data_IF_005215737257
#
_entry.id   IF_005215737257
#
_cell.length_a   1.000
_cell.length_b   1.000
_cell.length_c   1.000
_cell.angle_alpha   90.00
_cell.angle_beta   90.00
_cell.angle_gamma   90.00
#
_symmetry.space_group_name_H-M   'P 1'
#
loop_
_entity.id
_entity.type
_entity.pdbx_description
1 polymer ?
#
# COMPACT_ATOMS: atom_id res chain seq x y z
N UNK A 1 -1.06 -7.16 -28.45
CA UNK A 1 -0.50 -7.33 -27.51
C UNK A 1 0.71 -5.70 -27.54
N UNK A 2 -0.10 -4.68 -26.93
CA UNK A 2 0.86 -3.49 -27.21
C UNK A 2 1.88 -3.23 -25.69
N UNK A 3 3.19 -4.20 -26.19
CA UNK A 3 4.87 -3.78 -25.41
C UNK A 3 4.54 -2.51 -25.03
N UNK A 4 4.71 -1.93 -23.73
CA UNK A 4 4.77 -0.84 -23.37
C UNK A 4 5.98 -0.13 -23.99
N UNK A 5 4.56 1.10 -25.05
CA UNK A 5 5.66 2.26 -25.89
C UNK A 5 6.19 3.13 -24.60
N UNK A 6 7.69 2.92 -24.33
CA UNK A 6 8.54 3.83 -23.58
C UNK A 6 7.99 5.34 -24.34
N UNK A 7 7.48 6.16 -23.81
CA UNK A 7 6.57 7.32 -24.38
C UNK A 7 8.34 8.07 -24.96
N UNK A 8 7.99 8.44 -26.24
CA UNK A 8 9.04 8.97 -27.42
C UNK A 8 10.02 10.34 -26.34
N UNK A 9 9.37 11.02 -25.29
CA UNK A 9 9.82 11.88 -24.68
C UNK A 9 10.64 11.73 -23.91
N UNK A 10 10.95 10.40 -23.54
CA UNK A 10 11.98 10.21 -22.15
C UNK A 10 13.31 9.54 -22.96
N UNK A 11 13.83 9.49 -24.01
CA UNK A 11 14.79 9.29 -25.13
C UNK A 11 16.09 10.32 -24.57
N UNK A 12 16.77 9.51 -23.86
CA UNK A 12 18.06 10.38 -23.62
C UNK A 12 17.65 11.52 -22.80
N UNK A 13 16.89 11.27 -21.74
CA UNK A 13 16.49 12.49 -21.02
C UNK A 13 16.77 11.55 -19.51
N UNK A 14 17.16 12.65 -18.41
CA UNK A 14 17.02 11.77 -17.44
C UNK A 14 15.51 12.34 -16.74
N UNK A 15 14.49 11.29 -16.59
CA UNK A 15 12.73 11.33 -16.76
C UNK A 15 12.74 10.72 -15.06
N UNK A 16 13.64 10.54 -14.20
CA UNK A 16 13.48 10.06 -12.46
C UNK A 16 12.55 10.38 -12.11
N UNK A 17 12.22 11.82 -11.88
CA UNK A 17 10.70 12.88 -11.56
C UNK A 17 9.60 12.09 -12.08
N UNK A 18 9.69 12.07 -13.33
CA UNK A 18 8.61 11.66 -14.29
C UNK A 18 8.16 10.14 -13.91
N UNK A 19 8.92 9.24 -13.45
CA UNK A 19 8.81 8.05 -13.26
C UNK A 19 8.11 7.88 -11.88
N UNK A 20 8.57 8.58 -11.09
CA UNK A 20 7.37 8.75 -9.32
C UNK A 20 6.57 9.63 -9.50
N UNK A 21 6.19 10.75 -10.18
CA UNK A 21 5.04 11.47 -10.35
C UNK A 21 3.82 11.28 -11.22
N UNK A 22 4.58 10.47 -12.04
CA UNK A 22 3.89 10.02 -13.32
C UNK A 22 3.42 11.34 -14.54
N UNK A 23 4.11 12.73 -14.70
CA UNK A 23 4.17 13.77 -15.59
C UNK A 23 5.47 13.12 -16.60
N UNK A 24 4.76 13.05 -17.66
CA UNK A 24 5.77 13.07 -18.35
C UNK A 24 5.68 13.97 -19.60
N UNK A 25 5.58 15.14 -19.26
CA UNK A 25 5.47 16.50 -20.00
C UNK A 25 6.69 16.96 -20.05
N UNK A 26 7.08 17.97 -20.82
CA UNK A 26 8.53 18.74 -20.58
C UNK A 26 8.72 19.10 -19.28
N UNK A 27 8.03 19.64 -18.26
CA UNK A 27 8.47 19.91 -17.20
C UNK A 27 8.82 19.02 -16.04
N UNK A 28 8.29 18.01 -16.31
CA UNK A 28 8.35 16.25 -15.36
C UNK A 28 9.17 15.38 -15.93
N UNK A 29 9.91 15.87 -17.23
CA UNK A 29 11.12 15.31 -17.72
C UNK A 29 12.43 16.34 -17.34
N UNK A 30 12.68 15.85 -15.74
CA UNK A 30 13.93 16.46 -15.14
C UNK A 30 14.67 15.29 -14.47
N UNK A 31 15.89 15.64 -13.99
CA UNK A 31 16.73 14.95 -13.09
C UNK A 31 16.35 15.17 -11.51
N UNK A 32 15.67 16.38 -11.18
CA UNK A 32 15.39 16.87 -9.90
C UNK A 32 14.90 16.02 -9.58
N UNK A 33 14.99 15.57 -8.45
CA UNK A 33 14.34 14.88 -7.38
C UNK A 33 13.84 15.21 -6.10
N UNK A 34 14.06 16.48 -5.69
CA UNK A 34 14.04 17.02 -4.61
C UNK A 34 12.28 17.59 -4.16
N UNK A 35 12.21 17.14 -2.85
CA UNK A 35 10.90 17.69 -2.31
C UNK A 35 9.85 16.09 -2.60
N UNK A 36 10.03 14.93 -3.31
CA UNK A 36 9.91 13.28 -3.38
C UNK A 36 9.70 13.55 -2.04
N UNK A 37 8.73 12.41 -1.47
CA UNK A 37 8.76 11.32 -0.49
C UNK A 37 9.42 10.25 -0.88
N UNK A 38 9.87 9.37 0.27
CA UNK A 38 10.71 7.80 0.12
C UNK A 38 9.39 7.14 -0.34
N UNK A 39 8.40 6.68 -0.32
CA UNK A 39 7.77 6.18 -1.10
C UNK A 39 7.68 6.47 -2.85
N UNK A 40 7.85 7.67 -3.02
CA UNK A 40 7.94 7.82 -4.40
C UNK A 40 9.30 7.63 -5.13
N UNK A 41 10.66 7.90 -4.01
CA UNK A 41 12.40 7.50 -4.29
C UNK A 41 11.87 6.03 -4.72
N UNK A 42 11.46 5.02 -3.78
CA UNK A 42 11.12 3.66 -3.67
C UNK A 42 10.78 3.81 -5.21
N UNK A 43 9.68 4.42 -5.94
CA UNK A 43 9.03 3.84 -7.31
C UNK A 43 9.85 4.46 -8.42
N UNK A 44 10.88 5.19 -7.87
CA UNK A 44 12.16 5.43 -9.12
C UNK A 44 13.49 4.31 -9.07
N UNK A 45 13.27 3.91 -7.75
CA UNK A 45 14.13 2.80 -7.44
C UNK A 45 14.09 1.49 -8.05
N UNK A 46 12.84 1.22 -8.27
CA UNK A 46 11.85 -0.04 -8.75
C UNK A 46 11.91 -0.14 -10.32
N UNK A 47 11.58 1.42 -10.77
CA UNK A 47 11.90 1.61 -12.12
C UNK A 47 13.21 1.35 -12.79
N UNK A 48 14.09 1.94 -11.92
CA UNK A 48 15.71 1.86 -11.91
C UNK A 48 16.05 0.12 -11.91
N UNK A 49 16.09 -0.45 -10.91
CA UNK A 49 15.88 -1.78 -11.25
C UNK A 49 15.45 -2.90 -12.36
N UNK A 50 13.88 -2.53 -12.85
CA UNK A 50 13.58 -2.65 -13.50
C UNK A 50 14.24 -2.49 -15.34
N UNK A 51 14.34 -1.49 -15.51
CA UNK A 51 15.65 -0.93 -16.43
C UNK A 51 16.84 -1.76 -16.30
N UNK A 52 17.95 -1.74 -15.38
CA UNK A 52 19.07 -2.68 -15.27
C UNK A 52 18.92 -3.81 -15.42
N UNK A 53 17.75 -4.34 -15.04
CA UNK A 53 17.32 -5.79 -15.72
C UNK A 53 16.54 -6.18 -17.15
N UNK A 54 16.38 -5.55 -17.74
CA UNK A 54 15.72 -5.81 -18.98
C UNK A 54 16.24 -4.93 -20.15
N UNK A 55 17.63 -4.16 -20.00
CA UNK A 55 18.35 -3.37 -20.97
C UNK A 55 19.93 -3.66 -20.32
N UNK A 56 20.93 -3.21 -21.46
CA UNK A 56 21.96 -3.37 -20.66
C UNK A 56 22.65 -2.32 -20.13
N UNK A 57 23.40 -2.00 -19.68
CA UNK A 57 23.80 -1.22 -18.62
C UNK A 57 25.27 -0.58 -19.32
N UNK A 58 25.24 0.34 -19.96
CA UNK A 58 25.89 1.24 -20.53
C UNK A 58 27.34 2.10 -19.82
N UNK A 59 26.31 3.07 -18.65
CA UNK A 59 27.79 3.26 -17.75
C UNK A 59 26.68 4.94 -16.64
N UNK A 60 27.56 5.69 -16.44
CA UNK A 60 26.67 6.28 -15.48
C UNK A 60 26.38 7.59 -16.68
N UNK A 61 25.57 8.52 -15.90
CA UNK A 61 25.59 10.25 -16.77
C UNK A 61 26.07 11.06 -15.78
N UNK A 62 27.07 11.53 -16.22
CA UNK A 62 27.80 12.82 -15.07
C UNK A 62 26.87 13.83 -15.07
N UNK A 63 26.34 14.51 -13.49
CA UNK A 63 25.33 15.35 -13.53
C UNK A 63 25.15 15.28 -12.01
N UNK A 64 23.74 15.93 -11.79
CA UNK A 64 23.62 15.73 -10.71
C UNK A 64 23.55 14.45 -9.31
N UNK A 65 23.69 12.91 -10.23
CA UNK A 65 24.23 12.19 -9.35
C UNK A 65 25.25 11.82 -9.17
N UNK A 66 26.17 11.94 -10.28
CA UNK A 66 27.63 11.21 -10.67
C UNK A 66 28.45 12.57 -10.67
N UNK A 67 30.02 12.94 -10.36
CA UNK A 67 30.38 13.77 -11.00
C UNK A 67 31.43 13.18 -11.79
N UNK A 68 32.01 14.23 -13.03
CA UNK A 68 32.22 13.81 -13.93
C UNK A 68 33.85 12.38 -13.50
N UNK A 69 34.40 12.29 -12.57
CA UNK A 69 34.92 11.47 -12.13
C UNK A 69 34.38 10.24 -11.87
N UNK A 70 32.67 10.20 -11.78
CA UNK A 70 32.13 8.81 -12.00
C UNK A 70 32.12 8.79 -10.50
N UNK A 71 32.48 9.68 -9.19
CA UNK A 71 32.24 9.70 -8.10
C UNK A 71 30.62 9.77 -7.79
N UNK A 72 29.75 9.47 -6.78
CA UNK A 72 28.80 9.62 -6.40
C UNK A 72 28.69 11.56 -5.66
N UNK A 73 27.82 12.29 -5.45
CA UNK A 73 27.26 13.38 -5.37
C UNK A 73 26.62 13.28 -3.96
N UNK A 74 26.96 14.16 -3.08
CA UNK A 74 25.53 14.38 -1.89
C UNK A 74 24.50 14.42 -2.34
N UNK A 75 23.91 14.38 -3.54
CA UNK A 75 22.39 14.48 -3.92
C UNK A 75 22.13 12.65 -3.88
N UNK A 76 23.26 12.13 -4.68
CA UNK A 76 23.09 11.02 -4.63
C UNK A 76 22.56 10.42 -3.33
N UNK A 77 23.47 10.84 -2.31
CA UNK A 77 23.46 10.08 -0.79
C UNK A 77 22.23 9.79 -0.34
N UNK A 78 21.83 10.97 -0.16
CA UNK A 78 20.56 11.83 0.23
C UNK A 78 19.16 11.17 -0.29
N UNK A 79 19.38 11.14 -1.99
CA UNK A 79 18.59 10.21 -2.43
C UNK A 79 18.47 8.03 -1.94
N UNK A 80 19.64 7.83 -2.05
CA UNK A 80 19.81 6.75 -1.48
C UNK A 80 18.89 6.28 0.09
N UNK A 81 19.18 7.76 1.14
CA UNK A 81 18.84 7.39 2.87
C UNK A 81 17.28 7.16 2.28
N UNK A 82 16.49 8.29 1.35
CA UNK A 82 15.19 8.53 1.08
C UNK A 82 14.38 7.25 0.76
N UNK A 83 15.57 6.46 -0.22
CA UNK A 83 14.79 5.18 -0.75
C UNK A 83 14.78 4.07 0.46
N UNK A 84 15.97 3.55 0.73
CA UNK A 84 16.45 3.09 2.36
C UNK A 84 14.79 3.58 3.49
N UNK A 85 14.44 4.53 3.47
CA UNK A 85 13.20 4.70 4.14
C UNK A 85 12.13 4.37 4.07
N UNK A 86 12.04 4.62 2.44
CA UNK A 86 10.55 3.66 1.37
C UNK A 86 10.74 2.59 1.32
N UNK A 87 11.69 1.87 1.75
CA UNK A 87 12.07 0.26 2.14
C UNK A 87 11.72 -0.30 3.35
N UNK A 88 11.63 0.82 3.89
CA UNK A 88 11.18 0.47 5.59
C UNK A 88 9.81 0.79 5.78
N UNK A 89 9.11 1.94 5.36
CA UNK A 89 7.77 1.93 4.99
C UNK A 89 7.07 1.23 4.84
N UNK A 90 7.31 0.38 3.19
CA UNK A 90 6.44 -0.99 2.71
C UNK A 90 6.63 -2.17 3.62
N UNK A 91 7.81 -2.31 4.03
CA UNK A 91 8.37 -3.52 5.03
C UNK A 91 7.15 -3.30 5.74
N UNK A 92 6.89 -2.49 6.87
CA UNK A 92 5.93 -1.52 7.76
C UNK A 92 4.62 -1.74 7.54
N UNK A 93 4.13 -0.86 6.13
CA UNK A 93 2.93 -1.48 5.78
C UNK A 93 2.43 -2.99 5.27
N UNK A 94 3.57 -3.49 4.82
CA UNK A 94 3.29 -4.89 4.28
C UNK A 94 3.27 -5.79 5.80
N UNK A 95 3.53 -5.53 6.88
CA UNK A 95 3.29 -6.34 8.26
C UNK A 95 2.27 -6.00 8.92
N UNK A 96 1.55 -4.53 8.65
CA UNK A 96 0.28 -4.17 9.21
C UNK A 96 -0.56 -5.03 8.67
N UNK A 97 -0.56 -4.72 7.01
CA UNK A 97 -1.86 -5.53 6.49
C UNK A 97 -1.66 -7.02 6.21
N UNK A 98 -0.66 -7.73 6.99
CA UNK A 98 -0.47 -8.80 7.36
C UNK A 98 -1.00 -8.96 8.75
N UNK A 99 -1.13 -8.68 9.72
CA UNK A 99 -1.39 -8.21 10.79
C UNK A 99 -3.17 -7.67 10.88
N UNK A 100 -3.14 -7.24 10.08
CA UNK A 100 -5.07 -6.79 9.89
C UNK A 100 -5.25 -6.39 8.55
N UNK A 101 -5.39 -7.79 7.56
CA UNK A 101 -5.92 -7.34 6.17
C UNK A 101 -6.87 -7.07 5.66
N UNK A 102 -6.86 -5.86 4.85
CA UNK A 102 -7.88 -5.47 4.21
C UNK A 102 -9.26 -6.21 3.74
N UNK A 103 -10.02 -5.22 4.10
CA UNK A 103 -11.72 -5.99 4.17
C UNK A 103 -11.58 -5.77 2.15
N UNK A 104 -12.38 -6.94 1.55
CA UNK A 104 -13.28 -6.63 -0.05
C UNK A 104 -13.97 -5.79 0.54
N UNK A 105 -13.97 -4.30 -1.12
CA UNK A 105 -15.05 -4.01 -0.74
C UNK A 105 -15.95 -3.95 -2.12
N UNK A 106 -17.17 -3.63 -2.32
CA UNK A 106 -17.90 -2.83 -3.47
C UNK A 106 -18.62 -1.92 -3.37
N UNK A 107 -18.93 -1.07 -4.25
CA UNK A 107 -19.80 -0.06 -3.87
C UNK A 107 -21.28 -0.11 -5.53
N UNK A 108 -21.59 -0.04 -5.43
CA UNK A 108 -22.94 0.28 -6.45
C UNK A 108 -23.88 1.29 -6.24
N UNK A 109 -24.38 1.91 -7.14
CA UNK A 109 -25.41 2.89 -7.09
C UNK A 109 -26.88 2.72 -6.05
N UNK A 110 -27.05 1.89 -6.99
CA UNK A 110 -28.30 0.97 -6.20
C UNK A 110 -27.98 0.52 -4.73
N UNK A 111 -27.44 0.36 -4.47
CA UNK A 111 -26.97 -0.90 -2.88
C UNK A 111 -25.75 -0.10 -1.72
N UNK A 112 -25.12 1.20 -2.52
CA UNK A 112 -24.24 1.69 -1.84
C UNK A 112 -23.08 0.94 -1.45
N UNK A 113 -22.24 1.13 -0.62
CA UNK A 113 -20.47 0.25 -0.26
C UNK A 113 -21.26 -0.80 0.52
N UNK A 114 -20.33 -1.93 0.18
CA UNK A 114 -20.27 -3.00 0.96
C UNK A 114 -19.21 -3.52 1.20
N UNK A 115 -18.98 -3.95 2.59
CA UNK A 115 -17.48 -4.84 2.49
C UNK A 115 -17.85 -6.03 3.38
N UNK A 116 -16.92 -7.06 3.07
CA UNK A 116 -16.88 -8.70 3.64
C UNK A 116 -15.62 -9.12 3.90
N UNK A 117 -15.33 -9.87 4.47
CA UNK A 117 -14.37 -10.88 4.72
C UNK A 117 -14.19 -12.17 3.83
N UNK A 118 -13.28 -12.65 3.43
CA UNK A 118 -12.90 -13.67 2.99
C UNK A 118 -11.57 -14.48 2.79
N UNK A 119 -11.18 -15.78 2.59
CA UNK A 119 -9.73 -16.36 2.44
C UNK A 119 -8.88 -15.63 1.71
N UNK A 120 -9.65 -14.57 0.59
CA UNK A 120 -8.94 -14.06 -0.14
C UNK A 120 -9.31 -12.29 0.44
N UNK A 121 -9.00 -11.87 1.04
CA UNK A 121 -9.30 -10.13 1.10
C UNK A 121 -8.31 -9.45 0.93
N UNK A 122 -7.90 -8.17 -0.35
CA UNK A 122 -7.27 -7.13 0.06
C UNK A 122 -5.67 -7.46 -0.54
N UNK A 123 -5.92 -8.69 -1.18
CA UNK A 123 -4.76 -9.12 -1.90
C UNK A 123 -4.12 -10.54 -1.12
N UNK A 124 -4.50 -10.72 0.12
CA UNK A 124 -4.10 -11.53 1.14
C UNK A 124 -4.81 -13.00 1.17
N UNK A 125 -3.73 -13.94 0.86
CA UNK A 125 -4.34 -15.46 0.94
C UNK A 125 -4.68 -15.94 2.27
N UNK A 126 -5.35 -16.52 2.97
CA UNK A 126 -5.13 -16.82 4.34
C UNK A 126 -5.97 -18.51 4.97
N UNK A 127 -5.71 -18.94 5.90
CA UNK A 127 -6.98 -20.23 5.87
C UNK A 127 -8.43 -19.75 6.37
N UNK A 128 -8.55 -18.93 7.05
CA UNK A 128 -9.53 -17.73 7.55
C UNK A 128 -10.46 -16.86 6.92
N UNK A 129 -11.71 -16.36 6.89
CA UNK A 129 -12.53 -15.88 5.85
C UNK A 129 -11.99 -14.71 7.23
N UNK A 130 -12.93 -14.47 8.56
CA UNK A 130 -12.99 -13.94 9.45
C UNK A 130 -14.32 -12.63 9.46
N UNK A 131 -14.41 -11.75 10.06
CA UNK A 131 -15.20 -10.45 10.45
C UNK A 131 -14.94 -9.14 10.10
N UNK A 132 -15.44 -8.38 9.34
CA UNK A 132 -15.24 -7.02 8.95
C UNK A 132 -15.23 -6.07 10.43
N UNK A 133 -13.87 -5.21 10.72
CA UNK A 133 -13.99 -4.87 12.03
C UNK A 133 -13.51 -3.01 11.17
N UNK A 134 -13.87 -2.31 11.66
CA UNK A 134 -13.46 -0.70 11.84
C UNK A 134 -12.19 -0.68 12.41
N UNK A 135 -11.43 -0.29 11.75
CA UNK A 135 -9.59 -0.09 12.48
C UNK A 135 -8.99 1.16 12.55
N UNK A 136 -9.30 1.92 13.61
CA UNK A 136 -9.11 3.52 13.62
C UNK A 136 -7.59 4.09 13.50
N UNK A 137 -7.32 4.79 12.62
CA UNK A 137 -5.55 5.59 13.12
C UNK A 137 -5.93 6.25 14.03
N UNK A 138 -4.19 6.06 15.31
CA UNK A 138 -4.40 6.53 16.04
C UNK A 138 -4.30 8.50 16.01
N UNK A 139 -4.96 9.17 16.66
CA UNK A 139 -4.94 10.40 16.88
C UNK A 139 -6.06 11.01 15.86
N UNK A 140 -6.68 9.96 14.80
CA UNK A 140 -7.42 10.16 13.16
C UNK A 140 -8.87 9.38 13.49
N UNK A 141 -10.08 10.41 12.87
CA UNK A 141 -11.22 9.82 13.14
C UNK A 141 -11.08 9.10 11.91
N UNK A 142 -10.56 8.96 10.61
CA UNK A 142 -10.31 7.92 9.79
C UNK A 142 -10.23 6.30 10.16
N UNK A 143 -11.24 5.58 9.70
CA UNK A 143 -11.04 3.96 10.29
C UNK A 143 -10.99 3.62 8.32
N UNK A 144 -10.48 2.35 8.73
CA UNK A 144 -10.29 1.22 7.36
C UNK A 144 -11.06 0.10 8.17
N UNK A 145 -11.84 -0.47 6.85
CA UNK A 145 -11.98 -1.94 6.99
C UNK A 145 -10.95 -3.24 6.88
N UNK A 146 -11.04 -3.93 8.25
CA UNK A 146 -10.03 -4.98 8.41
C UNK A 146 -10.65 -6.34 8.61
N UNK A 147 -10.44 -7.24 8.75
CA UNK A 147 -10.97 -8.61 8.73
C UNK A 147 -9.89 -9.14 9.91
N UNK A 148 -10.75 -9.78 10.64
CA UNK A 148 -10.41 -10.09 11.87
C UNK A 148 -10.99 -11.58 12.59
N UNK A 149 -10.16 -12.28 12.59
CA UNK A 149 -10.33 -14.00 12.88
C UNK A 149 -11.42 -13.67 14.47
N UNK A 150 -12.41 -14.75 13.74
CA UNK A 150 -13.45 -14.95 15.04
C UNK A 150 -13.45 -15.48 16.17
N UNK A 151 -12.20 -16.27 15.97
CA UNK A 151 -11.51 -17.05 17.08
C UNK A 151 -10.63 -16.26 18.27
N UNK A 152 -10.57 -15.18 17.81
CA UNK A 152 -9.68 -13.96 18.49
C UNK A 152 -10.45 -13.04 19.14
N UNK A 153 -12.14 -13.01 18.90
CA UNK A 153 -13.15 -12.63 19.39
C UNK A 153 -13.47 -13.56 20.60
N UNK A 154 -13.09 -14.76 20.87
CA UNK A 154 -13.90 -15.78 21.73
C UNK A 154 -13.02 -16.30 22.00
N UNK A 155 -11.79 -16.38 22.99
CA UNK A 155 -11.01 -17.46 23.34
C UNK A 155 -11.85 -18.95 23.99
N UNK A 156 -11.87 -20.17 23.38
CA UNK A 156 -12.46 -20.88 24.12
C UNK A 156 -14.19 -21.03 24.79
N UNK A 157 -15.16 -20.31 23.67
CA UNK A 157 -15.90 -20.49 24.31
C UNK A 157 -16.94 -21.45 23.02
N UNK A 158 -17.37 -22.52 23.77
CA UNK A 158 -18.51 -23.69 22.65
C UNK A 158 -20.08 -22.52 23.16
N UNK A 159 -20.15 -23.01 21.52
CA UNK A 159 -21.64 -22.38 20.86
C UNK A 159 -22.51 -22.27 22.02
N UNK A 160 -22.96 -20.81 22.67
CA UNK A 160 -23.71 -20.26 23.48
C UNK A 160 -24.44 -19.12 22.76
N UNK A 161 -25.32 -19.02 22.18
CA UNK A 161 -26.56 -18.24 21.76
C UNK A 161 -26.57 -17.56 22.68
N UNK A 162 -26.65 -15.92 22.89
CA UNK A 162 -26.86 -14.74 23.62
C UNK A 162 -25.74 -14.52 24.85
N UNK A 163 -24.72 -13.37 24.62
CA UNK A 163 -23.62 -13.29 24.82
C UNK A 163 -23.11 -11.74 24.63
N UNK A 164 -23.36 -10.86 25.13
CA UNK A 164 -23.26 -9.16 24.85
C UNK A 164 -22.24 -8.96 24.69
N UNK A 165 -22.62 -7.72 23.98
CA UNK A 165 -21.50 -7.22 22.86
C UNK A 165 -20.52 -6.45 23.40
N UNK A 166 -19.57 -6.61 24.17
CA UNK A 166 -18.10 -6.26 24.99
C UNK A 166 -17.52 -6.97 25.61
N UNK A 167 -16.90 -7.69 24.04
CA UNK A 167 -15.85 -8.65 24.35
C UNK A 167 -14.57 -8.12 23.21
N UNK A 168 -13.74 -7.49 23.91
CA UNK A 168 -12.28 -7.46 23.78
C UNK A 168 -11.97 -7.85 22.45
N UNK A 169 -11.77 -6.99 21.82
CA UNK A 169 -10.79 -7.07 20.29
C UNK A 169 -9.47 -6.17 21.50
N UNK A 170 -8.55 -7.14 21.49
CA UNK A 170 -7.50 -7.13 21.66
C UNK A 170 -6.00 -5.72 21.19
N UNK A 171 -7.08 -5.34 20.67
CA UNK A 171 -6.74 -3.55 20.04
C UNK A 171 -7.78 -2.48 20.39
N UNK A 172 -7.55 -1.20 20.98
CA UNK A 172 -8.51 -0.49 21.71
C UNK A 172 -8.48 0.73 20.05
N UNK A 173 -8.11 0.50 19.32
CA UNK A 173 -8.54 1.22 17.81
C UNK A 173 -9.65 0.62 17.46
N UNK A 174 -9.69 -1.01 17.17
CA UNK A 174 -11.15 -1.89 16.29
C UNK A 174 -12.55 -1.80 17.01
N UNK A 175 -13.22 -1.26 16.13
CA UNK A 175 -14.90 -1.35 16.62
C UNK A 175 -15.26 -2.39 15.62
N UNK A 176 -16.62 -2.56 16.27
CA UNK A 176 -17.68 -3.26 15.09
C UNK A 176 -18.60 -2.28 14.15
N UNK A 177 -19.13 -2.67 13.28
CA UNK A 177 -19.99 -1.77 12.53
C UNK A 177 -21.32 -2.01 13.05
N UNK A 178 -22.14 -0.65 13.00
CA UNK A 178 -23.28 -0.58 13.61
C UNK A 178 -24.37 -1.70 12.93
N UNK A 179 -25.35 -2.71 13.30
CA UNK A 179 -26.50 -3.10 12.83
C UNK A 179 -26.26 -4.33 12.68
N UNK A 180 -25.30 -5.05 13.16
CA UNK A 180 -25.06 -6.53 13.53
C UNK A 180 -26.26 -7.27 14.12
N UNK A 181 -26.81 -7.71 12.61
CA UNK A 181 -28.02 -9.30 13.19
C UNK A 181 -27.90 -10.29 12.35
N UNK A 182 -27.00 -11.12 12.94
CA UNK A 182 -26.69 -12.76 12.37
C UNK A 182 -27.06 -13.02 11.31
N UNK A 183 -26.49 -12.34 9.91
CA UNK A 183 -26.60 -12.28 8.50
C UNK A 183 -25.78 -13.53 8.44
N UNK A 184 -25.45 -14.47 8.51
CA UNK A 184 -24.83 -15.88 7.52
C UNK A 184 -24.77 -15.42 6.45
N UNK A 185 -24.19 -14.38 5.58
CA UNK A 185 -23.67 -14.12 4.45
C UNK A 185 -22.38 -12.83 4.70
N UNK A 186 -22.20 -12.56 5.99
CA UNK A 186 -20.92 -12.05 6.60
C UNK A 186 -20.53 -10.76 5.40
N UNK A 187 -21.55 -9.68 4.57
CA UNK A 187 -21.15 -8.59 4.10
C UNK A 187 -22.44 -7.79 5.23
N UNK A 188 -21.86 -6.36 4.93
CA UNK A 188 -22.02 -4.90 5.67
C UNK A 188 -22.08 -4.45 4.68
N UNK A 189 -23.01 -3.27 4.84
CA UNK A 189 -23.41 -2.04 3.97
C UNK A 189 -22.73 -0.86 4.91
N UNK A 190 -21.74 -0.40 4.02
CA UNK A 190 -21.20 0.50 5.07
C UNK A 190 -21.96 2.41 4.48
N UNK A 191 -22.88 2.58 5.63
CA UNK A 191 -23.30 4.06 5.14
C UNK A 191 -22.61 4.75 5.15
#
# INVERSE_FOLDING_TARGET
>A
MKWFHLPSAVVGKDASRAFATGDFTPAGLVDDVSGLSPPQMLAIQNWLSFYCKNYVHIGKVAGRFYQESGEPTKVLEEAQALIEEGEKLQAEEVERKNQFPPCNSEWSSAGGSRVWCSKQSGGISREWSGVPRKLYEPGSSRSHCVCIKTEELFPGQEKSTQLSNQGKLNNPNLQEYEGMVDSSSGILPVR
#
